data_IF_566304547467
#
_entry.id   IF_566304547467
#
_cell.length_a   1.000
_cell.length_b   1.000
_cell.length_c   1.000
_cell.angle_alpha   90.00
_cell.angle_beta   90.00
_cell.angle_gamma   90.00
#
_symmetry.space_group_name_H-M   'P 1'
#
loop_
_entity.id
_entity.type
_entity.pdbx_description
1 polymer ?
#
# COMPACT_ATOMS: atom_id res chain seq x y z
N UNK A 1 9.12 21.58 -22.81
CA UNK A 1 8.49 20.09 -21.76
C UNK A 1 7.17 19.54 -21.96
N UNK A 2 6.60 18.96 -23.11
CA UNK A 2 5.68 18.43 -22.95
C UNK A 2 4.79 17.63 -22.14
N UNK A 3 3.91 18.47 -21.15
CA UNK A 3 2.85 17.88 -20.12
C UNK A 3 1.74 17.15 -21.35
N UNK A 4 2.51 15.84 -22.02
CA UNK A 4 1.48 15.08 -22.77
C UNK A 4 0.40 14.30 -21.26
N UNK A 5 -0.82 14.33 -21.37
CA UNK A 5 -1.28 13.27 -20.19
C UNK A 5 -1.10 11.92 -20.62
N UNK A 6 -0.39 11.15 -20.01
CA UNK A 6 -0.24 10.07 -20.12
C UNK A 6 -1.47 9.74 -19.37
N UNK A 7 -2.09 8.98 -20.71
CA UNK A 7 -3.46 7.95 -20.58
C UNK A 7 -2.43 7.22 -19.66
N UNK A 8 -2.61 7.23 -18.29
CA UNK A 8 -2.69 5.77 -17.50
C UNK A 8 -3.83 5.31 -17.59
N UNK A 9 -3.82 4.21 -18.90
CA UNK A 9 -4.90 3.30 -19.09
C UNK A 9 -4.11 2.03 -17.71
N UNK A 10 -4.72 2.19 -16.68
CA UNK A 10 -4.42 1.60 -16.01
C UNK A 10 -5.23 0.48 -15.91
N UNK A 11 -3.85 -0.66 -16.29
CA UNK A 11 -4.82 -2.05 -16.77
C UNK A 11 -4.65 -2.26 -15.52
N UNK A 12 -5.16 -2.16 -14.35
CA UNK A 12 -5.44 -2.45 -12.80
C UNK A 12 -6.86 -3.11 -13.13
N UNK A 13 -7.32 -4.12 -12.82
CA UNK A 13 -8.32 -4.83 -13.06
C UNK A 13 -8.69 -4.03 -10.99
N UNK A 14 -10.14 -3.80 -10.72
CA UNK A 14 -10.76 -3.33 -9.89
C UNK A 14 -10.49 -4.37 -8.95
N UNK A 15 -10.75 -4.72 -7.54
CA UNK A 15 -10.91 -5.71 -6.96
C UNK A 15 -11.83 -6.19 -6.76
N UNK A 16 -12.55 -7.00 -7.72
CA UNK A 16 -13.73 -8.08 -7.85
C UNK A 16 -13.95 -9.09 -6.70
N UNK A 17 -15.03 -9.04 -6.05
CA UNK A 17 -15.42 -9.90 -5.49
C UNK A 17 -15.67 -11.45 -6.20
N UNK A 18 -15.09 -12.90 -5.67
CA UNK A 18 -15.47 -14.05 -6.50
C UNK A 18 -16.77 -14.23 -7.15
N UNK A 19 -17.82 -14.15 -6.38
CA UNK A 19 -18.84 -13.80 -7.08
C UNK A 19 -19.56 -13.20 -8.41
N UNK A 20 -18.72 -12.32 -8.40
CA UNK A 20 -18.56 -11.27 -9.84
C UNK A 20 -17.37 -11.00 -10.79
N UNK A 21 -16.90 -11.71 -10.75
CA UNK A 21 -15.27 -11.93 -11.69
C UNK A 21 -16.50 -12.76 -12.50
N UNK A 22 -16.05 -12.02 -14.15
CA UNK A 22 -16.14 -12.63 -15.53
C UNK A 22 -15.27 -13.53 -15.56
N UNK A 23 -16.07 -14.25 -16.47
CA UNK A 23 -14.92 -15.55 -16.99
C UNK A 23 -13.20 -15.33 -17.39
N UNK A 24 -13.35 -13.65 -17.85
CA UNK A 24 -12.35 -13.31 -17.96
C UNK A 24 -11.41 -13.02 -17.12
N UNK A 25 -11.76 -12.58 -16.39
CA UNK A 25 -10.90 -11.46 -15.20
C UNK A 25 -10.02 -12.82 -14.18
N UNK A 26 -8.92 -12.59 -13.87
CA UNK A 26 -8.02 -12.89 -12.88
C UNK A 26 -8.58 -12.58 -11.42
N UNK A 27 -9.02 -13.54 -10.09
CA UNK A 27 -9.02 -12.67 -9.27
C UNK A 27 -8.22 -12.54 -8.73
N UNK A 28 -7.75 -11.49 -7.62
CA UNK A 28 -6.27 -10.82 -7.02
C UNK A 28 -6.57 -10.59 -5.93
N UNK A 29 -6.21 -10.80 -5.04
CA UNK A 29 -6.41 -10.18 -3.42
C UNK A 29 -5.50 -8.52 -3.07
N UNK A 30 -6.35 -8.18 -2.34
CA UNK A 30 -5.82 -7.02 -1.37
C UNK A 30 -4.52 -6.22 -2.25
N UNK A 31 -3.59 -7.17 -1.71
CA UNK A 31 -1.95 -7.21 -1.83
C UNK A 31 -1.62 -7.52 -2.59
N UNK A 32 -1.93 -8.28 -3.55
CA UNK A 32 -1.23 -8.60 -4.70
C UNK A 32 -1.50 -7.48 -6.02
N UNK A 33 -2.77 -6.59 -5.53
CA UNK A 33 -3.21 -5.63 -6.54
C UNK A 33 -2.64 -4.11 -6.04
N UNK A 34 -1.98 -4.06 -4.74
CA UNK A 34 -1.15 -3.29 -3.67
C UNK A 34 0.01 -2.99 -4.43
N UNK A 35 0.58 -4.62 -4.77
CA UNK A 35 2.01 -4.27 -5.33
C UNK A 35 2.25 -4.11 -6.33
N UNK A 36 1.25 -4.53 -7.46
CA UNK A 36 1.21 -4.24 -9.00
C UNK A 36 0.89 -2.89 -8.60
N UNK A 37 0.31 -1.98 -7.91
CA UNK A 37 0.20 -0.79 -8.31
C UNK A 37 1.51 -0.15 -8.26
N UNK A 38 2.22 -0.49 -7.11
CA UNK A 38 3.35 0.18 -6.41
C UNK A 38 4.42 0.27 -7.79
N UNK A 39 4.54 -1.19 -8.56
CA UNK A 39 5.02 -1.53 -9.45
C UNK A 39 4.79 -0.28 -10.40
N UNK A 40 3.73 -0.19 -10.92
CA UNK A 40 3.62 0.73 -12.22
C UNK A 40 3.56 1.69 -11.97
N UNK A 41 3.51 2.15 -10.85
CA UNK A 41 3.62 3.71 -10.99
C UNK A 41 5.12 4.35 -10.19
N UNK A 42 6.02 3.06 -9.75
CA UNK A 42 7.41 3.12 -10.37
C UNK A 42 7.80 2.97 -11.91
N UNK A 43 7.39 1.94 -12.67
CA UNK A 43 7.73 1.66 -13.96
C UNK A 43 6.94 3.37 -14.50
N UNK A 44 6.54 3.75 -14.68
CA UNK A 44 5.97 5.39 -14.97
C UNK A 44 6.78 6.43 -14.56
N UNK A 45 7.86 5.99 -13.79
CA UNK A 45 8.98 7.10 -13.29
C UNK A 45 8.16 8.13 -12.22
N UNK A 46 6.89 7.69 -11.48
CA UNK A 46 6.66 8.45 -10.54
C UNK A 46 7.40 8.81 -9.59
N UNK A 47 8.19 9.72 -8.69
CA UNK A 47 8.64 9.65 -7.72
C UNK A 47 8.33 9.35 -6.47
N UNK A 48 8.13 8.34 -5.88
CA UNK A 48 7.59 8.01 -4.86
C UNK A 48 8.30 8.41 -3.23
N UNK A 49 8.82 9.02 -2.60
CA UNK A 49 9.53 9.53 -1.25
C UNK A 49 9.19 8.72 -0.11
N UNK A 50 7.84 8.21 0.17
CA UNK A 50 7.29 7.42 1.04
C UNK A 50 6.04 6.68 0.59
N UNK A 51 6.05 5.46 1.65
CA UNK A 51 4.63 4.90 0.93
C UNK A 51 4.51 4.79 3.10
N UNK A 52 3.47 4.76 2.77
CA UNK A 52 2.08 4.94 3.94
C UNK A 52 1.33 3.96 3.85
N UNK A 53 0.66 2.88 4.73
CA UNK A 53 0.26 1.79 4.81
C UNK A 53 -0.25 1.24 5.70
N UNK A 54 -1.69 0.90 6.03
CA UNK A 54 -2.42 0.20 7.01
C UNK A 54 -1.32 -0.85 7.40
N UNK A 55 -1.94 -1.71 8.27
CA UNK A 55 -1.00 -2.88 9.30
C UNK A 55 -1.33 -4.23 8.11
N UNK A 56 -2.09 -4.16 7.35
CA UNK A 56 -2.65 -5.51 7.19
C UNK A 56 -1.32 -5.11 5.33
N UNK A 57 -0.92 -4.26 5.30
CA UNK A 57 -0.42 -4.42 4.35
C UNK A 57 1.57 -4.20 4.95
N UNK A 58 1.56 -4.08 6.02
CA UNK A 58 2.72 -4.19 6.76
C UNK A 58 3.19 -5.83 7.30
N UNK A 59 2.22 -6.34 7.66
CA UNK A 59 1.95 -8.06 7.87
C UNK A 59 2.35 -8.62 6.69
N UNK A 60 1.89 -8.29 5.51
CA UNK A 60 2.00 -8.73 4.11
C UNK A 60 3.26 -8.61 3.21
N UNK A 61 4.17 -10.07 3.33
CA UNK A 61 5.65 -10.01 3.44
C UNK A 61 5.70 -9.73 1.79
N UNK A 62 4.90 -9.76 0.88
CA UNK A 62 4.82 -9.50 -0.75
C UNK A 62 4.68 -8.51 -0.44
N UNK A 63 3.96 -7.67 -0.22
CA UNK A 63 4.21 -5.76 0.16
C UNK A 63 5.25 -5.61 0.60
N UNK A 64 5.72 -5.71 1.52
CA UNK A 64 6.66 -5.02 1.92
C UNK A 64 8.27 -5.37 0.90
N UNK A 65 7.89 -6.49 0.29
CA UNK A 65 9.45 -7.36 -0.23
C UNK A 65 8.76 -6.48 -1.79
N UNK A 66 7.84 -5.81 -2.14
CA UNK A 66 7.91 -5.32 -3.50
C UNK A 66 8.50 -3.83 -3.26
N UNK A 67 8.60 -3.24 -1.90
CA UNK A 67 8.41 -2.01 -1.48
C UNK A 67 10.29 -2.27 -1.65
N UNK A 68 10.68 -3.11 -0.57
CA UNK A 68 12.37 -2.94 -0.61
C UNK A 68 12.84 -3.24 -1.86
N UNK A 69 12.50 -4.14 -2.93
CA UNK A 69 12.99 -4.60 -3.71
C UNK A 69 13.14 -2.77 -5.09
N UNK A 70 12.10 -2.16 -4.82
CA UNK A 70 12.12 -0.77 -5.45
C UNK A 70 12.78 0.15 -4.66
N UNK A 71 13.35 -0.10 -3.54
CA UNK A 71 13.85 0.73 -2.46
C UNK A 71 13.52 1.81 -2.21
N UNK A 72 12.31 1.60 -1.65
CA UNK A 72 10.85 2.88 -1.69
C UNK A 72 11.33 2.81 0.01
N UNK A 73 10.85 3.96 0.68
CA UNK A 73 10.90 4.57 1.92
C UNK A 73 9.41 3.80 2.54
N UNK A 74 9.30 3.17 3.38
CA UNK A 74 7.85 2.97 3.85
C UNK A 74 7.77 2.98 5.67
N UNK A 75 6.17 3.48 6.01
CA UNK A 75 5.96 3.77 7.01
C UNK A 75 4.42 2.60 6.96
N UNK A 76 4.23 1.52 8.23
CA UNK A 76 2.95 1.08 8.21
C UNK A 76 2.57 0.68 9.80
N UNK A 77 1.53 1.04 9.57
CA UNK A 77 0.77 0.74 11.01
C UNK A 77 1.14 -0.33 11.67
N UNK A 78 1.06 -0.54 12.96
CA UNK A 78 1.17 -1.51 13.83
C UNK A 78 -0.09 -2.01 14.47
N UNK A 79 -0.52 -3.33 14.48
CA UNK A 79 -1.55 -3.48 15.48
C UNK A 79 -1.20 -3.41 17.27
N UNK A 80 -2.21 -3.19 17.67
CA UNK A 80 -2.20 -3.66 19.13
C UNK A 80 -2.08 -4.59 19.73
N UNK A 81 -2.58 -5.97 18.36
CA UNK A 81 -1.67 -7.24 18.92
C UNK A 81 -0.55 -7.93 18.48
N UNK A 82 -0.06 -6.98 17.62
CA UNK A 82 1.52 -7.81 17.17
C UNK A 82 2.64 -6.98 17.77
N UNK A 83 3.68 -7.39 18.60
CA UNK A 83 4.94 -6.90 18.73
C UNK A 83 5.71 -6.49 18.07
N UNK A 84 6.39 -5.74 17.68
CA UNK A 84 7.77 -5.18 17.20
C UNK A 84 8.89 -5.35 17.44
N UNK A 85 10.07 -5.39 16.81
CA UNK A 85 11.38 -5.66 17.15
C UNK A 85 11.86 -4.21 16.96
N UNK A 86 11.83 -3.85 18.12
CA UNK A 86 12.48 -1.90 17.94
C UNK A 86 14.02 -2.33 19.31
N UNK A 87 14.64 -1.31 18.21
CA UNK A 87 16.23 -1.06 18.98
C UNK A 87 15.35 -0.39 20.24
N UNK A 88 16.80 -0.88 21.97
CA UNK A 88 16.17 -0.59 22.92
C UNK A 88 16.05 1.00 22.76
N UNK A 89 16.62 2.10 22.13
CA UNK A 89 16.86 3.76 22.05
C UNK A 89 15.62 3.98 21.47
N UNK A 90 14.85 3.40 20.81
CA UNK A 90 13.36 3.80 19.94
C UNK A 90 12.05 3.39 20.96
N UNK A 91 10.97 4.66 21.00
CA UNK A 91 10.06 3.93 21.74
C UNK A 91 8.34 4.48 20.10
N UNK A 92 7.73 3.52 20.83
CA UNK A 92 6.28 3.45 20.45
C UNK A 92 5.69 4.65 20.81
N UNK A 93 5.49 5.60 20.24
CA UNK A 93 4.54 6.62 20.62
C UNK A 93 3.05 6.12 20.12
N UNK A 94 2.02 5.48 21.52
CA UNK A 94 0.48 5.22 20.81
C UNK A 94 0.16 6.44 20.71
N UNK A 95 -0.34 7.11 19.55
CA UNK A 95 -1.20 8.01 19.35
C UNK A 95 -2.87 7.48 19.75
N UNK A 96 -3.06 7.72 20.95
CA UNK A 96 -4.64 7.87 21.09
C UNK A 96 -4.89 9.15 19.99
N UNK A 97 -5.81 8.68 18.77
CA UNK A 97 -6.82 10.02 18.18
C UNK A 97 -8.27 9.10 18.99
N UNK A 98 -8.80 9.62 19.86
CA UNK A 98 -9.64 9.16 20.28
C UNK A 98 -10.69 10.81 19.92
N UNK A 99 -11.59 10.95 19.43
CA UNK A 99 -12.31 11.86 18.98
C UNK A 99 -12.02 12.75 17.55
N UNK A 100 -12.83 11.77 16.62
CA UNK A 100 -13.11 12.70 15.65
C UNK A 100 -14.58 13.60 15.99
N UNK A 101 -14.43 15.36 15.85
CA UNK A 101 -15.25 16.18 16.40
C UNK A 101 -16.13 16.22 15.24
N UNK A 102 -17.74 15.73 15.54
CA UNK A 102 -18.17 15.53 14.96
C UNK A 102 -18.69 17.21 14.03
N UNK A 103 -19.07 17.31 12.80
CA UNK A 103 -19.15 18.33 12.04
C UNK A 103 -17.71 18.63 11.13
N UNK A 104 -17.61 17.89 10.66
CA UNK A 104 -17.17 18.51 8.99
C UNK A 104 -18.10 17.70 7.95
#
# INVERSE_FOLDING_TARGET
MNFLPVLVSTRLSPRKPRGTLKPEDSYKTKIKIAAEIITELVEVGFNIEVVLADSLYGEAKQCTRTLDNHNLSWIVAIRDNHGVWMPQEEKVRKTLRAKIHPNF
#
